data_IF_437186736319
#
_entry.id   IF_437186736319
#
_cell.length_a   1.000
_cell.length_b   1.000
_cell.length_c   1.000
_cell.angle_alpha   90.00
_cell.angle_beta   90.00
_cell.angle_gamma   90.00
#
_symmetry.space_group_name_H-M   'P 1'
#
loop_
_entity.id
_entity.type
_entity.pdbx_description
1 polymer ?
#
# COMPACT_ATOMS: atom_id res chain seq x y z
N UNK A 1 53.28 -46.27 -11.52
CA UNK A 1 51.61 -45.72 -11.66
C UNK A 1 51.45 -44.14 -11.25
N UNK A 2 50.76 -43.44 -11.85
CA UNK A 2 50.33 -42.13 -11.43
C UNK A 2 49.09 -42.15 -11.70
N UNK A 3 48.20 -41.77 -10.98
CA UNK A 3 46.92 -41.46 -10.67
C UNK A 3 46.49 -40.28 -10.83
N UNK A 4 45.71 -39.55 -12.07
CA UNK A 4 45.56 -38.54 -12.06
C UNK A 4 44.03 -37.43 -11.06
N UNK A 5 44.67 -36.72 -10.10
CA UNK A 5 43.65 -35.88 -9.61
C UNK A 5 42.64 -35.42 -10.13
N UNK A 6 41.28 -35.70 -9.42
CA UNK A 6 40.45 -35.39 -9.68
C UNK A 6 40.38 -33.26 -9.46
N UNK A 7 39.51 -32.74 -10.63
CA UNK A 7 39.21 -31.52 -10.71
C UNK A 7 38.93 -30.92 -9.42
N UNK A 8 39.38 -29.83 -9.10
CA UNK A 8 38.67 -29.17 -7.85
C UNK A 8 37.41 -28.32 -8.26
N UNK A 9 36.28 -28.36 -7.34
CA UNK A 9 34.78 -27.79 -8.03
C UNK A 9 35.11 -26.29 -7.45
N UNK A 10 34.85 -25.66 -8.51
CA UNK A 10 35.03 -24.16 -8.84
C UNK A 10 33.92 -23.39 -7.87
N UNK A 11 34.12 -22.49 -7.61
CA UNK A 11 33.09 -22.29 -6.22
C UNK A 11 31.98 -21.67 -7.37
N UNK A 12 30.79 -22.62 -7.02
CA UNK A 12 29.32 -22.19 -7.28
C UNK A 12 28.88 -20.30 -7.40
N UNK A 13 29.15 -19.71 -8.18
CA UNK A 13 28.90 -18.40 -9.50
C UNK A 13 27.71 -17.81 -8.56
N UNK A 14 27.75 -16.83 -7.87
CA UNK A 14 26.82 -16.14 -6.59
C UNK A 14 25.55 -16.54 -7.58
N UNK A 15 24.02 -16.92 -7.14
CA UNK A 15 23.00 -16.34 -7.92
C UNK A 15 22.90 -15.13 -8.15
N UNK A 16 22.37 -15.39 -9.42
CA UNK A 16 21.84 -13.47 -9.74
C UNK A 16 20.85 -13.25 -8.33
N UNK A 17 21.26 -12.22 -7.95
CA UNK A 17 20.42 -11.72 -7.02
C UNK A 17 18.88 -11.52 -7.34
N UNK A 18 17.97 -11.72 -7.13
CA UNK A 18 16.86 -11.22 -7.78
C UNK A 18 16.53 -10.09 -7.57
N UNK A 19 15.90 -9.25 -8.49
CA UNK A 19 16.25 -7.97 -8.40
C UNK A 19 14.63 -7.61 -8.11
N UNK A 20 14.46 -7.50 -7.03
CA UNK A 20 12.46 -7.29 -6.75
C UNK A 20 12.10 -8.41 -6.09
N UNK A 21 12.88 -8.97 -5.08
CA UNK A 21 12.33 -9.37 -3.69
C UNK A 21 11.52 -7.80 -3.48
N UNK A 22 10.05 -7.58 -3.98
CA UNK A 22 9.16 -6.71 -3.78
C UNK A 22 9.78 -5.08 -3.06
N UNK A 23 9.80 -4.46 -3.07
CA UNK A 23 9.77 -3.21 -2.68
C UNK A 23 8.56 -3.25 -2.02
N UNK A 24 8.55 -2.78 -0.53
CA UNK A 24 7.46 -3.19 0.56
C UNK A 24 6.17 -2.30 -0.10
N UNK A 25 5.37 -3.06 -0.80
CA UNK A 25 4.42 -1.85 -1.37
C UNK A 25 4.02 -0.92 -0.35
N UNK A 26 3.65 0.51 -0.72
CA UNK A 26 3.65 1.29 0.53
C UNK A 26 2.46 1.01 1.22
N UNK A 27 3.54 1.02 3.01
CA UNK A 27 2.92 0.55 3.64
C UNK A 27 1.69 1.45 3.93
N UNK A 28 0.22 1.43 4.33
CA UNK A 28 -0.59 1.87 3.61
C UNK A 28 -0.87 2.89 4.99
N UNK A 29 -0.25 3.70 4.43
CA UNK A 29 0.19 5.20 5.33
C UNK A 29 -0.92 5.46 6.39
N UNK A 30 -0.63 4.78 7.74
CA UNK A 30 -1.19 5.18 8.62
C UNK A 30 -2.13 6.41 8.56
N UNK A 31 -3.09 6.72 8.15
CA UNK A 31 -3.71 7.96 7.91
C UNK A 31 -4.33 8.33 9.02
N UNK A 32 -3.26 9.21 9.36
CA UNK A 32 -3.49 10.66 10.58
C UNK A 32 -4.34 11.34 10.48
N UNK A 33 -6.04 10.60 10.55
CA UNK A 33 -7.29 11.12 10.44
C UNK A 33 -7.52 12.41 11.67
N UNK A 34 -6.49 12.25 12.87
CA UNK A 34 -6.93 12.95 13.63
C UNK A 34 -6.38 14.34 13.67
N UNK A 35 -5.84 14.38 12.18
CA UNK A 35 -5.17 16.04 11.81
C UNK A 35 -5.27 16.40 10.48
N UNK A 36 -6.39 15.76 9.76
CA UNK A 36 -6.37 16.10 8.49
C UNK A 36 -6.95 17.72 8.29
N UNK A 37 -6.65 18.32 7.39
CA UNK A 37 -7.09 19.90 7.15
C UNK A 37 -7.55 19.73 5.97
N UNK A 38 -9.14 19.04 6.19
CA UNK A 38 -10.29 18.39 5.09
C UNK A 38 -9.78 19.76 3.82
N UNK A 39 -9.96 21.15 4.05
CA UNK A 39 -10.08 22.05 3.46
C UNK A 39 -9.11 22.18 2.61
N UNK A 40 -7.87 21.83 3.19
CA UNK A 40 -6.74 21.95 1.96
C UNK A 40 -6.42 20.66 1.66
N UNK A 41 -6.41 19.57 1.36
CA UNK A 41 -6.18 18.45 1.07
C UNK A 41 -7.09 18.27 -0.45
N UNK A 42 -6.11 17.41 -1.39
CA UNK A 42 -6.91 16.84 -2.82
C UNK A 42 -8.00 15.52 -2.45
N UNK A 43 -9.36 15.86 -2.35
CA UNK A 43 -10.02 15.13 -1.64
C UNK A 43 -10.59 13.93 -2.93
N UNK A 44 -10.07 14.37 -4.19
CA UNK A 44 -10.10 13.18 -5.20
C UNK A 44 -8.88 12.00 -5.22
N UNK A 45 -7.74 12.51 -4.76
CA UNK A 45 -6.74 11.76 -4.42
C UNK A 45 -6.84 10.62 -2.78
N UNK A 46 -7.37 11.61 -1.99
CA UNK A 46 -7.91 10.90 -1.05
C UNK A 46 -9.14 10.20 -0.63
N UNK A 47 -10.16 10.16 -1.38
CA UNK A 47 -10.76 9.05 -1.98
C UNK A 47 -10.20 7.74 -2.30
N UNK A 48 -9.52 8.07 -3.48
CA UNK A 48 -8.94 6.97 -4.00
C UNK A 48 -8.49 6.34 -3.39
N UNK A 49 -7.59 6.68 -2.35
CA UNK A 49 -6.62 6.06 -1.24
C UNK A 49 -7.24 5.26 -0.27
N UNK A 50 -8.97 5.92 -0.09
CA UNK A 50 -9.31 5.68 1.05
C UNK A 50 -10.34 4.27 0.68
N UNK A 51 -10.40 4.29 -0.38
CA UNK A 51 -11.62 3.24 -1.48
C UNK A 51 -10.74 2.21 -1.97
N UNK A 52 -9.45 2.60 -2.23
CA UNK A 52 -8.09 1.13 -2.53
C UNK A 52 -8.30 1.01 -0.69
N UNK A 53 -8.14 0.95 0.11
CA UNK A 53 -7.59 0.32 1.47
C UNK A 53 -9.33 -0.13 2.27
N UNK A 54 -10.27 0.49 1.67
CA UNK A 54 -11.32 -0.21 2.35
C UNK A 54 -11.14 -1.56 1.56
N UNK A 55 -11.16 -1.46 0.29
CA UNK A 55 -11.37 -2.89 -0.09
C UNK A 55 -10.44 -4.47 0.24
N UNK A 56 -9.47 -3.36 0.39
CA UNK A 56 -8.21 -4.37 1.23
C UNK A 56 -8.63 -4.90 2.54
N UNK A 57 -9.16 -3.88 3.19
CA UNK A 57 -9.51 -4.21 4.85
C UNK A 57 -10.68 -5.22 4.50
N UNK A 58 -11.97 -5.12 3.39
CA UNK A 58 -12.93 -5.94 3.23
C UNK A 58 -12.54 -7.11 2.68
N UNK A 59 -11.53 -7.35 2.21
CA UNK A 59 -10.14 -8.33 1.48
C UNK A 59 -9.78 -9.22 2.46
N UNK A 60 -9.35 -8.73 3.94
CA UNK A 60 -8.76 -8.89 4.74
C UNK A 60 -10.12 -9.75 6.13
N UNK A 61 -10.69 -9.14 5.93
CA UNK A 61 -11.75 -9.59 6.63
C UNK A 61 -11.93 -8.44 8.03
N UNK A 62 -11.19 -7.53 8.22
CA UNK A 62 -11.00 -6.46 9.08
C UNK A 62 -12.11 -5.53 8.69
N UNK A 63 -13.19 -5.79 9.57
CA UNK A 63 -14.82 -4.65 9.76
C UNK A 63 -14.82 -3.67 10.30
N UNK A 64 -13.91 -3.43 11.41
CA UNK A 64 -13.54 -2.28 12.35
C UNK A 64 -12.99 -1.06 11.77
N UNK A 65 -11.67 -1.84 10.46
CA UNK A 65 -10.80 -0.80 9.99
C UNK A 65 -11.94 -0.52 8.30
N UNK A 66 -12.10 -1.43 7.55
CA UNK A 66 -13.53 -1.22 6.98
C UNK A 66 -14.80 -0.25 7.13
N UNK A 67 -15.11 -0.05 8.08
CA UNK A 67 -15.89 0.73 8.83
C UNK A 67 -15.74 2.53 9.16
N UNK A 68 -14.53 2.00 10.03
CA UNK A 68 -13.49 3.47 10.05
C UNK A 68 -13.07 4.29 8.72
N UNK A 69 -13.14 3.54 7.58
CA UNK A 69 -12.87 3.92 6.64
C UNK A 69 -13.99 4.50 5.65
N UNK A 70 -14.64 3.63 5.40
CA UNK A 70 -16.59 4.24 5.41
C UNK A 70 -16.92 5.47 5.81
N UNK A 71 -16.87 5.49 7.28
CA UNK A 71 -16.94 6.92 7.83
C UNK A 71 -16.56 7.86 7.48
N UNK A 72 -15.25 7.56 6.63
CA UNK A 72 -13.66 8.37 6.14
C UNK A 72 -14.35 9.21 4.86
N UNK A 73 -15.20 8.19 3.79
CA UNK A 73 -15.31 8.24 2.80
C UNK A 73 -16.26 9.54 2.87
N UNK A 74 -16.94 8.99 3.82
CA UNK A 74 -18.66 9.63 3.87
C UNK A 74 -17.94 11.03 4.26
N UNK A 75 -17.17 11.46 5.03
CA UNK A 75 -16.52 12.46 5.61
C UNK A 75 -16.00 13.57 4.62
N UNK A 76 -15.09 12.76 3.73
CA UNK A 76 -14.54 13.47 2.79
C UNK A 76 -15.68 13.85 1.50
N UNK A 77 -16.53 13.06 1.31
CA UNK A 77 -17.98 13.47 0.16
C UNK A 77 -18.69 14.44 0.79
N UNK A 78 -18.76 14.48 1.81
CA UNK A 78 -19.64 15.44 2.67
C UNK A 78 -18.82 16.91 1.98
N UNK A 79 -17.49 17.06 2.73
CA UNK A 79 -16.73 18.19 2.12
C UNK A 79 -16.11 18.41 0.88
N UNK A 80 -16.71 17.50 -0.03
CA UNK A 80 -16.52 17.32 -1.50
C UNK A 80 -17.83 18.64 -1.72
N UNK A 81 -19.17 18.16 -1.35
CA UNK A 81 -20.68 18.64 -1.73
C UNK A 81 -20.37 20.42 -1.33
N UNK A 82 -19.89 20.18 -0.04
CA UNK A 82 -19.49 21.39 0.71
C UNK A 82 -19.17 22.35 -0.54
N UNK A 83 -17.88 22.29 -1.04
CA UNK A 83 -17.09 23.22 -1.98
C UNK A 83 -17.48 22.97 -3.17
N UNK A 84 -18.24 22.26 -3.68
CA UNK A 84 -19.00 22.36 -5.07
C UNK A 84 -20.61 21.90 -4.45
N UNK A 85 -21.52 23.08 -4.51
CA UNK A 85 -22.69 22.85 -3.97
C UNK A 85 -23.57 22.89 -5.57
N UNK A 86 -24.36 21.71 -5.99
CA UNK A 86 -24.83 21.53 -7.28
C UNK A 86 -25.92 22.62 -7.13
N UNK A 87 -25.37 23.82 -8.09
CA UNK A 87 -26.06 24.66 -8.35
C UNK A 87 -27.44 24.72 -9.43
#
# INVERSE_FOLDING_TARGET
MTIPEPPVPEPAAPDPAIPGAAAPGPEPGRVDLGRVDLARIDLCSELAVAGSELRDYRARGDGEMAELLGAWIDTLLDEWNRRHPLV
#
